data_IF_073375847842
#
_entry.id   IF_073375847842
#
_cell.length_a   1.000
_cell.length_b   1.000
_cell.length_c   1.000
_cell.angle_alpha   90.00
_cell.angle_beta   90.00
_cell.angle_gamma   90.00
#
_symmetry.space_group_name_H-M   'P 1'
#
loop_
_entity.id
_entity.type
_entity.pdbx_description
1 polymer ?
#
# COMPACT_ATOMS: atom_id res chain seq x y z
N UNK A 1 39.43 8.07 -4.15
CA UNK A 1 38.24 7.42 -3.27
C UNK A 1 37.25 7.72 -3.42
N UNK A 2 36.33 6.62 -3.92
CA UNK A 2 34.94 7.15 -4.59
C UNK A 2 34.22 6.81 -2.84
N UNK A 3 33.98 8.10 -2.55
CA UNK A 3 33.31 8.23 -1.29
C UNK A 3 32.00 7.72 -1.80
N UNK A 4 31.41 6.63 -0.27
CA UNK A 4 30.43 5.97 -0.17
C UNK A 4 29.71 6.97 0.86
N UNK A 5 28.31 6.54 0.36
CA UNK A 5 27.53 7.34 1.31
C UNK A 5 27.24 6.95 2.63
N UNK A 6 27.02 7.64 3.64
CA UNK A 6 26.80 7.12 4.90
C UNK A 6 25.51 6.61 4.71
N UNK A 7 24.88 6.07 5.36
CA UNK A 7 23.24 5.40 5.49
C UNK A 7 22.54 6.72 6.16
N UNK A 8 22.87 7.65 6.81
CA UNK A 8 22.36 9.17 7.43
C UNK A 8 21.93 10.23 6.13
N UNK A 9 23.05 9.89 4.68
CA UNK A 9 23.04 10.81 3.98
C UNK A 9 21.93 9.81 3.34
N UNK A 10 22.09 8.87 2.90
CA UNK A 10 20.80 8.03 2.21
C UNK A 10 19.25 8.40 2.82
N UNK A 11 19.34 8.16 3.92
CA UNK A 11 18.10 8.30 4.87
C UNK A 11 17.23 10.20 4.49
N UNK A 12 18.29 11.02 4.45
CA UNK A 12 17.75 12.17 4.01
C UNK A 12 17.43 12.07 2.56
N UNK A 13 17.77 11.39 1.65
CA UNK A 13 17.36 11.42 0.03
C UNK A 13 16.27 10.54 -0.02
N UNK A 14 16.11 9.29 1.03
CA UNK A 14 14.53 8.65 1.03
C UNK A 14 13.77 9.52 1.35
N UNK A 15 14.04 10.76 2.57
CA UNK A 15 12.88 11.49 2.76
C UNK A 15 12.77 12.41 2.12
N UNK A 16 13.36 12.76 1.25
CA UNK A 16 12.87 14.02 0.73
C UNK A 16 11.66 14.29 0.16
N UNK A 17 10.90 15.75 0.26
CA UNK A 17 9.36 15.88 0.44
C UNK A 17 9.44 15.24 -1.29
N UNK A 18 10.36 15.22 -2.72
CA UNK A 18 10.29 15.09 -3.54
C UNK A 18 10.10 13.27 -3.70
N UNK A 19 10.47 12.81 -3.00
CA UNK A 19 10.66 11.52 -3.27
C UNK A 19 9.57 10.91 -2.30
N UNK A 20 8.86 11.98 -1.36
CA UNK A 20 7.78 11.09 -0.50
C UNK A 20 6.55 11.51 -1.50
N UNK A 21 6.14 12.39 -2.06
CA UNK A 21 5.29 12.73 -2.99
C UNK A 21 4.96 11.67 -4.20
N UNK A 22 6.31 10.88 -4.54
CA UNK A 22 6.22 9.73 -5.86
C UNK A 22 5.99 8.40 -4.50
N UNK A 23 5.82 8.81 -3.49
CA UNK A 23 5.44 7.29 -2.99
C UNK A 23 4.13 6.95 -2.23
N UNK A 24 3.51 8.33 -2.75
CA UNK A 24 2.05 8.10 -1.94
C UNK A 24 1.22 6.97 -2.07
N UNK A 25 0.23 6.53 -1.55
CA UNK A 25 -0.28 5.23 -2.26
C UNK A 25 -1.70 5.34 -1.45
N UNK A 26 -3.20 5.02 -1.99
CA UNK A 26 -3.75 5.43 -1.87
C UNK A 26 -4.76 4.95 -0.39
N UNK A 27 -4.80 3.41 -0.03
CA UNK A 27 -5.29 2.66 1.05
C UNK A 27 -4.27 3.22 1.65
N UNK A 28 -3.17 2.93 1.82
CA UNK A 28 -2.08 3.80 2.80
C UNK A 28 -2.10 4.97 3.49
N UNK A 29 -2.81 5.96 2.29
CA UNK A 29 -2.31 7.39 2.80
C UNK A 29 -4.34 7.50 3.80
N UNK A 30 -5.44 6.83 3.26
CA UNK A 30 -6.27 7.12 3.92
C UNK A 30 -6.67 6.44 5.27
N UNK A 31 -6.09 4.79 5.31
CA UNK A 31 -6.23 4.13 6.12
C UNK A 31 -5.23 3.58 7.58
N UNK A 32 -4.00 3.81 6.60
CA UNK A 32 -2.73 3.09 7.53
C UNK A 32 -1.54 4.62 7.77
N UNK A 33 -2.39 5.77 8.30
CA UNK A 33 -1.67 7.33 8.47
C UNK A 33 -0.58 7.25 9.68
N UNK A 34 -0.49 6.26 9.88
CA UNK A 34 0.38 6.35 11.52
C UNK A 34 1.32 5.10 11.09
N UNK A 35 2.52 6.06 11.83
CA UNK A 35 3.62 4.41 11.65
C UNK A 35 4.45 4.31 13.12
N UNK A 36 4.61 3.22 13.09
CA UNK A 36 5.29 2.25 14.44
C UNK A 36 6.74 1.65 14.03
N UNK A 37 7.67 1.62 15.14
CA UNK A 37 8.94 1.36 14.58
C UNK A 37 9.46 0.54 15.78
N UNK A 38 9.60 -1.06 15.82
CA UNK A 38 10.38 -1.82 16.63
C UNK A 38 11.99 -1.84 16.08
N UNK A 39 12.29 -2.15 17.94
CA UNK A 39 13.47 -2.56 17.71
C UNK A 39 13.99 -4.13 17.71
N UNK A 40 12.82 -4.75 18.33
CA UNK A 40 12.91 -6.65 18.31
C UNK A 40 12.73 -6.98 16.40
N UNK A 41 13.06 -7.94 16.07
CA UNK A 41 12.86 -8.59 14.62
C UNK A 41 11.37 -8.38 14.48
N UNK A 42 10.55 -8.70 15.20
CA UNK A 42 8.54 -9.34 15.63
C UNK A 42 7.89 -7.96 15.71
N UNK A 43 7.40 -7.87 15.19
CA UNK A 43 6.16 -6.76 16.19
C UNK A 43 5.51 -7.29 16.81
N UNK A 44 5.13 -6.84 18.16
CA UNK A 44 4.36 -6.82 19.25
C UNK A 44 3.89 -6.03 19.52
N UNK A 45 2.23 -7.13 19.08
CA UNK A 45 1.40 -6.07 18.79
C UNK A 45 0.48 -5.41 20.85
N UNK A 46 0.90 -6.63 21.31
CA UNK A 46 0.22 -6.10 22.88
C UNK A 46 0.70 -4.55 23.18
N UNK A 47 2.03 -4.31 23.15
CA UNK A 47 2.68 -3.23 23.34
C UNK A 47 2.52 -1.76 22.60
N UNK A 48 1.66 -2.11 21.70
CA UNK A 48 1.13 -0.93 21.00
C UNK A 48 -0.27 -0.01 21.84
N UNK A 49 0.09 1.05 22.41
CA UNK A 49 -0.83 1.46 22.86
C UNK A 49 -2.28 2.46 21.88
N UNK A 50 -2.56 1.52 21.30
CA UNK A 50 -3.97 1.96 20.75
C UNK A 50 -5.04 0.87 20.77
N UNK A 51 -5.82 1.43 21.52
CA UNK A 51 -7.65 0.53 21.93
C UNK A 51 -8.31 0.37 20.25
N UNK A 52 -8.09 0.73 19.40
CA UNK A 52 -8.38 0.63 18.02
C UNK A 52 -7.48 -0.48 17.26
N UNK A 53 -6.43 -0.62 17.64
CA UNK A 53 -5.74 -1.61 16.95
C UNK A 53 -5.53 -2.83 17.42
N UNK A 54 -5.46 -4.19 16.73
CA UNK A 54 -5.77 -5.40 17.27
C UNK A 54 -4.72 -5.74 17.78
N UNK A 55 -4.91 -6.40 19.20
CA UNK A 55 -3.62 -6.61 20.15
C UNK A 55 -3.24 -8.17 19.65
N UNK A 56 -3.76 -9.45 18.66
CA UNK A 56 -3.10 -10.10 18.25
C UNK A 56 -3.92 -10.68 16.96
N UNK A 57 -3.10 -11.20 16.03
CA UNK A 57 -4.31 -11.19 14.81
C UNK A 57 -3.76 -13.63 14.78
N UNK A 58 -4.44 -13.72 13.85
CA UNK A 58 -4.15 -15.39 13.49
C UNK A 58 -3.70 -15.64 12.98
N UNK A 59 -2.57 -16.40 12.87
CA UNK A 59 -1.67 -17.09 12.45
C UNK A 59 -1.65 -18.07 11.89
N UNK A 60 -1.13 -18.72 10.65
CA UNK A 60 -1.26 -19.82 10.17
C UNK A 60 -0.52 -20.79 8.77
N UNK A 61 0.64 -21.28 8.97
CA UNK A 61 1.80 -21.60 8.45
C UNK A 61 0.76 -22.02 7.18
N UNK A 62 2.00 -21.75 6.04
CA UNK A 62 1.16 -22.47 4.61
C UNK A 62 2.28 -23.72 4.27
N UNK A 63 2.13 -24.85 3.12
CA UNK A 63 2.32 -25.73 2.51
C UNK A 63 2.12 -25.32 1.56
N UNK A 64 3.03 -24.73 0.50
CA UNK A 64 3.28 -23.86 -0.82
C UNK A 64 1.79 -23.07 -0.92
N UNK A 65 0.59 -23.34 -1.90
CA UNK A 65 -0.30 -22.39 -1.72
C UNK A 65 -1.06 -22.80 -0.58
N UNK A 66 -1.48 -24.03 -0.09
CA UNK A 66 -2.15 -24.58 1.03
C UNK A 66 -2.12 -23.70 2.24
N UNK A 67 -3.07 -23.06 2.60
CA UNK A 67 -3.05 -22.70 4.40
C UNK A 67 -3.16 -23.90 5.28
N UNK A 68 -2.34 -23.95 6.28
CA UNK A 68 -2.82 -25.19 7.36
C UNK A 68 -3.63 -24.54 8.21
N UNK A 69 -4.81 -24.10 8.24
CA UNK A 69 -5.67 -23.48 9.23
C UNK A 69 -5.72 -24.18 10.71
N UNK A 70 -5.18 -25.63 10.38
CA UNK A 70 -5.56 -26.56 12.11
C UNK A 70 -4.51 -26.38 12.19
N UNK A 71 -3.23 -26.01 11.99
CA UNK A 71 -1.87 -24.99 12.78
C UNK A 71 -2.20 -24.50 13.19
N UNK A 72 -3.01 -23.42 12.83
CA UNK A 72 -3.29 -21.99 12.97
C UNK A 72 -3.32 -21.54 14.61
N UNK A 73 -2.48 -20.71 15.03
CA UNK A 73 -3.00 -19.72 16.61
C UNK A 73 -2.91 -18.17 16.20
N UNK A 74 -3.64 -18.09 17.34
CA UNK A 74 -3.87 -16.73 17.58
C UNK A 74 -2.09 -16.14 18.37
N UNK A 75 -1.49 -15.20 17.86
CA UNK A 75 -0.85 -14.43 18.18
C UNK A 75 -0.58 -13.03 18.40
N UNK A 76 0.02 -12.30 19.21
CA UNK A 76 0.57 -11.31 19.55
C UNK A 76 1.96 -10.61 18.88
N UNK A 77 2.48 -11.37 18.50
CA UNK A 77 3.65 -11.28 17.84
C UNK A 77 3.65 -11.66 16.53
N UNK A 78 4.25 -10.83 15.68
CA UNK A 78 3.99 -11.20 14.05
C UNK A 78 5.48 -10.74 13.97
N UNK A 79 5.80 -11.50 12.75
CA UNK A 79 6.74 -11.63 12.30
C UNK A 79 7.02 -11.17 10.58
N UNK A 80 7.39 -9.77 10.54
CA UNK A 80 6.98 -9.18 8.98
C UNK A 80 7.94 -9.63 8.11
N UNK A 81 7.41 -9.39 6.61
CA UNK A 81 8.42 -9.82 5.53
C UNK A 81 9.22 -8.92 5.00
N UNK A 82 10.53 -9.28 5.50
CA UNK A 82 11.83 -8.53 5.58
C UNK A 82 12.21 -8.14 4.29
N UNK A 83 12.69 -7.01 3.48
CA UNK A 83 12.47 -6.50 2.30
C UNK A 83 13.95 -6.07 2.21
N UNK A 84 15.11 -6.34 0.79
CA UNK A 84 16.07 -5.52 0.90
C UNK A 84 16.31 -5.78 -0.37
N UNK A 85 15.55 -4.60 -1.71
CA UNK A 85 15.68 -4.68 -2.58
C UNK A 85 17.18 -3.85 -2.72
N UNK A 86 17.66 -4.46 -3.72
CA UNK A 86 18.94 -4.07 -4.38
C UNK A 86 19.31 -3.80 -5.59
N UNK A 87 20.15 -2.92 -5.59
CA UNK A 87 20.62 -2.07 -7.17
C UNK A 87 22.18 -2.00 -7.41
N UNK A 88 22.71 -2.88 -8.49
CA UNK A 88 23.69 -2.48 -8.80
C UNK A 88 23.92 -0.82 -9.39
N UNK A 89 25.46 -0.20 -9.45
CA UNK A 89 24.98 1.59 -9.84
C UNK A 89 26.59 0.92 -10.45
N UNK A 90 26.13 0.64 -11.81
CA UNK A 90 26.61 0.42 -12.90
C UNK A 90 26.85 2.62 -13.61
N UNK A 91 28.53 2.78 -13.47
CA UNK A 91 28.97 4.28 -13.88
C UNK A 91 28.88 4.33 -15.44
N UNK A 92 29.27 3.00 -16.21
CA UNK A 92 28.88 3.44 -17.90
C UNK A 92 27.49 3.18 -18.35
N UNK A 93 27.02 3.16 -17.43
CA UNK A 93 25.41 3.35 -18.26
C UNK A 93 24.86 4.84 -17.95
N UNK A 94 24.34 5.00 -19.24
CA UNK A 94 24.45 6.80 -19.12
C UNK A 94 22.96 6.67 -18.29
N UNK A 95 23.08 7.89 -17.01
CA UNK A 95 21.83 7.99 -16.86
C UNK A 95 20.87 9.08 -17.34
N UNK A 96 19.88 9.09 -17.21
CA UNK A 96 18.52 9.86 -18.00
C UNK A 96 18.74 11.26 -17.15
N UNK A 97 19.26 12.33 -17.24
CA UNK A 97 19.27 13.92 -17.27
C UNK A 97 18.06 14.24 -16.04
N UNK A 98 18.28 14.43 -14.86
CA UNK A 98 16.82 14.98 -14.05
C UNK A 98 16.41 16.36 -14.89
N UNK A 99 14.98 16.47 -14.90
CA UNK A 99 14.55 18.08 -14.99
C UNK A 99 15.26 18.86 -14.50
N UNK A 100 15.85 20.04 -14.73
CA UNK A 100 16.37 21.32 -14.57
C UNK A 100 18.06 21.04 -13.95
N UNK A 101 18.29 20.20 -14.25
CA UNK A 101 19.75 20.28 -14.14
C UNK A 101 21.04 20.40 -15.14
N UNK A 102 21.71 21.43 -15.63
CA UNK A 102 22.28 21.77 -16.45
C UNK A 102 23.37 21.01 -16.93
N UNK A 103 23.52 20.87 -18.74
CA UNK A 103 24.22 20.05 -18.99
C UNK A 103 25.75 20.29 -18.37
N UNK A 104 26.73 21.41 -18.27
CA UNK A 104 27.89 21.24 -17.54
C UNK A 104 28.00 20.98 -16.22
N UNK A 105 26.79 20.53 -15.42
CA UNK A 105 27.20 19.81 -14.33
C UNK A 105 26.72 18.51 -14.02
N UNK A 106 26.70 17.96 -15.51
CA UNK A 106 26.41 16.36 -15.87
C UNK A 106 28.04 15.86 -16.05
N UNK A 107 28.71 15.56 -15.32
CA UNK A 107 30.19 15.17 -15.33
C UNK A 107 29.81 13.53 -14.80
N UNK A 108 30.90 12.56 -14.73
CA UNK A 108 30.29 10.79 -14.23
C UNK A 108 30.28 11.11 -13.31
N UNK A 109 30.86 11.92 -11.78
CA UNK A 109 30.25 11.98 -10.46
C UNK A 109 29.03 12.40 -10.29
N UNK A 110 28.38 13.24 -11.27
CA UNK A 110 27.26 13.71 -10.97
C UNK A 110 26.27 12.63 -11.43
N UNK A 111 26.41 11.71 -12.72
CA UNK A 111 25.90 10.82 -13.19
C UNK A 111 25.98 9.19 -12.00
N UNK A 112 26.98 9.36 -10.99
CA UNK A 112 26.69 7.99 -10.06
C UNK A 112 25.83 8.71 -9.17
N UNK A 113 25.84 9.90 -8.81
CA UNK A 113 25.29 10.67 -7.74
C UNK A 113 23.60 10.29 -8.46
N UNK A 114 23.34 10.95 -9.14
CA UNK A 114 21.68 10.64 -9.94
C UNK A 114 21.20 9.02 -9.51
N UNK A 115 21.99 8.33 -10.21
CA UNK A 115 21.55 6.59 -9.96
C UNK A 115 21.91 6.55 -8.41
N UNK A 116 22.39 6.50 -7.72
CA UNK A 116 22.56 6.28 -6.46
C UNK A 116 20.84 6.68 -5.80
N UNK A 117 20.35 8.08 -5.98
CA UNK A 117 19.40 8.68 -6.16
C UNK A 117 18.11 7.79 -6.26
N UNK A 118 18.50 7.68 -7.55
CA UNK A 118 17.88 6.98 -8.43
C UNK A 118 17.03 5.22 -8.09
N UNK A 119 18.05 5.01 -7.83
CA UNK A 119 17.77 3.30 -7.06
C UNK A 119 17.74 3.40 -5.87
N UNK A 120 17.32 4.18 -4.73
CA UNK A 120 16.98 4.36 -3.62
C UNK A 120 15.83 4.86 -3.73
N UNK A 121 15.01 5.53 -4.75
CA UNK A 121 13.49 6.12 -5.00
C UNK A 121 13.14 4.79 -5.94
N UNK A 122 13.57 3.99 -6.43
CA UNK A 122 13.03 2.79 -7.24
C UNK A 122 13.06 1.78 -6.07
N UNK A 123 14.00 1.61 -5.34
CA UNK A 123 13.74 0.84 -3.75
C UNK A 123 12.67 1.21 -2.58
N UNK A 124 12.56 2.19 -2.47
CA UNK A 124 11.60 3.00 -1.77
C UNK A 124 9.96 2.70 -2.53
N UNK A 125 9.76 2.89 -3.62
CA UNK A 125 8.92 2.66 -4.46
C UNK A 125 8.50 1.46 -4.34
N UNK A 126 9.35 0.31 -4.60
CA UNK A 126 9.13 -1.46 -4.43
C UNK A 126 8.75 -1.77 -2.62
N UNK A 127 9.25 -1.03 -1.60
CA UNK A 127 8.84 -1.17 -0.22
C UNK A 127 7.44 -0.52 -0.38
N UNK A 128 7.26 0.85 -0.73
CA UNK A 128 5.82 1.39 -0.64
C UNK A 128 4.53 0.60 -1.16
N UNK A 129 5.00 0.00 -2.45
CA UNK A 129 3.95 -0.67 -3.38
C UNK A 129 3.60 -2.18 -2.63
N UNK A 130 4.71 -3.01 -1.94
CA UNK A 130 4.28 -4.12 -1.23
C UNK A 130 4.05 -3.94 0.09
N UNK A 131 3.45 -2.48 0.79
CA UNK A 131 2.87 -1.95 1.69
C UNK A 131 1.75 -1.53 1.20
N UNK A 132 1.22 -0.64 -0.04
CA UNK A 132 0.01 -0.84 -0.25
C UNK A 132 -0.42 -2.26 -0.64
N UNK A 133 -0.16 -2.93 -1.47
CA UNK A 133 -0.46 -4.22 -1.46
C UNK A 133 -0.88 -4.90 -0.54
N UNK A 134 0.08 -4.97 0.57
CA UNK A 134 -0.59 -5.15 1.92
C UNK A 134 -1.94 -4.71 2.60
N UNK A 135 -1.71 -3.39 2.82
CA UNK A 135 -2.70 -2.84 2.83
C UNK A 135 -4.05 -3.15 2.20
N UNK A 136 -4.41 -2.72 0.86
CA UNK A 136 -5.49 -3.52 0.40
C UNK A 136 -5.77 -4.99 0.36
N UNK A 137 -5.05 -5.88 0.52
CA UNK A 137 -5.68 -7.18 0.94
C UNK A 137 -6.07 -7.43 2.11
N UNK A 138 -5.70 -6.87 3.66
CA UNK A 138 -5.75 -6.35 4.69
C UNK A 138 -7.41 -6.17 4.44
N UNK A 139 -7.48 -4.88 3.81
CA UNK A 139 -9.30 -4.57 3.89
C UNK A 139 -9.80 -5.08 3.08
N UNK A 140 -9.45 -5.96 1.86
CA UNK A 140 -10.67 -6.40 0.65
C UNK A 140 -10.95 -8.17 1.22
N UNK A 141 -9.68 -8.38 2.13
CA UNK A 141 -9.91 -9.79 2.67
C UNK A 141 -10.10 -10.39 3.83
N UNK A 142 -9.76 -9.31 4.58
CA UNK A 142 -9.24 -9.33 6.60
C UNK A 142 -7.98 -10.15 6.41
N UNK A 143 -7.35 -10.46 5.28
CA UNK A 143 -5.78 -11.14 5.42
C UNK A 143 -4.89 -10.80 4.72
N UNK A 144 -3.30 -11.14 5.38
CA UNK A 144 -2.17 -10.96 4.67
C UNK A 144 -1.51 -11.95 4.42
N UNK A 145 -1.17 -12.56 2.98
CA UNK A 145 0.17 -13.61 3.20
C UNK A 145 1.55 -13.22 3.03
N UNK A 146 2.06 -13.42 4.43
CA UNK A 146 3.36 -13.09 4.99
C UNK A 146 4.87 -13.79 4.00
N UNK A 147 5.70 -13.14 3.25
CA UNK A 147 6.68 -13.78 2.63
C UNK A 147 8.14 -13.03 2.80
N UNK A 148 9.17 -13.27 3.08
CA UNK A 148 10.39 -12.54 2.83
C UNK A 148 11.26 -13.61 3.65
N UNK A 149 12.88 -12.61 3.34
CA UNK A 149 14.12 -13.53 3.93
C UNK A 149 13.94 -14.15 5.15
N UNK A 150 14.29 -15.38 5.06
CA UNK A 150 14.32 -15.83 6.79
C UNK A 150 13.30 -16.11 7.60
N UNK A 151 12.16 -16.45 6.81
CA UNK A 151 10.72 -16.52 7.08
C UNK A 151 10.22 -17.89 6.47
N UNK A 152 9.30 -18.72 6.93
CA UNK A 152 8.87 -19.27 5.93
C UNK A 152 7.16 -18.83 5.58
N UNK A 153 6.40 -18.95 4.54
CA UNK A 153 5.16 -18.18 4.14
C UNK A 153 4.20 -18.65 5.16
N UNK A 154 3.63 -17.78 5.48
CA UNK A 154 2.27 -18.24 6.32
C UNK A 154 0.91 -16.71 6.29
N UNK A 155 0.00 -17.41 6.47
CA UNK A 155 -1.63 -16.11 6.76
C UNK A 155 -1.08 -15.87 7.82
N UNK A 156 -1.48 -14.51 7.97
CA UNK A 156 -2.07 -13.72 8.86
C UNK A 156 -3.63 -13.01 8.57
N UNK A 157 -4.34 -13.54 9.35
CA UNK A 157 -6.17 -13.15 9.35
C UNK A 157 -6.42 -12.56 10.47
N UNK A 158 -6.95 -11.00 10.18
CA UNK A 158 -7.49 -9.79 11.13
C UNK A 158 -8.93 -10.34 11.29
N UNK A 159 -9.23 -11.46 11.38
CA UNK A 159 -10.63 -11.63 11.56
C UNK A 159 -12.29 -10.84 11.04
N UNK A 160 -11.84 -10.58 9.75
CA UNK A 160 -12.82 -9.50 9.38
C UNK A 160 -14.06 -10.46 8.97
N UNK A 161 -15.12 -10.15 9.61
CA UNK A 161 -16.92 -11.13 9.94
C UNK A 161 -16.72 -11.31 8.29
N UNK A 162 -16.87 -12.69 7.88
CA UNK A 162 -17.53 -12.55 6.71
C UNK A 162 -18.66 -11.93 5.79
N UNK A 163 -19.50 -11.16 6.51
CA UNK A 163 -20.53 -10.47 6.22
C UNK A 163 -19.80 -9.18 5.02
N UNK A 164 -18.86 -8.79 5.97
CA UNK A 164 -18.30 -7.83 5.49
C UNK A 164 -17.61 -7.95 4.29
N UNK A 165 -17.85 -9.43 3.59
CA UNK A 165 -17.20 -9.35 2.42
C UNK A 165 -18.25 -9.88 0.91
N UNK A 166 -18.83 -8.96 0.43
CA UNK A 166 -20.19 -9.61 -0.49
C UNK A 166 -20.04 -9.71 -1.70
N UNK A 167 -20.39 -10.52 -2.68
CA UNK A 167 -20.19 -11.28 -4.01
C UNK A 167 -21.11 -10.81 -4.54
N UNK A 168 -21.61 -9.82 -5.20
CA UNK A 168 -22.80 -9.72 -6.06
C UNK A 168 -22.98 -11.67 -6.74
N UNK A 169 -24.36 -11.57 -7.04
CA UNK A 169 -24.44 -13.05 -7.54
C UNK A 169 -25.97 -13.45 -8.01
N UNK A 170 -25.82 -13.73 -9.00
CA UNK A 170 -27.95 -14.15 -9.96
C UNK A 170 -28.19 -13.26 -9.52
N UNK A 171 -29.51 -13.39 -9.16
CA UNK A 171 -30.49 -11.90 -9.15
C UNK A 171 -30.22 -10.74 -8.26
N UNK A 172 -29.14 -10.74 -8.17
CA UNK A 172 -28.34 -9.84 -7.31
C UNK A 172 -27.52 -8.54 -8.32
N UNK A 173 -26.78 -9.20 -9.23
CA UNK A 173 -25.48 -8.63 -10.08
C UNK A 173 -26.48 -7.11 -10.55
N UNK A 174 -25.50 -6.26 -11.07
CA UNK A 174 -25.56 -5.00 -11.39
C UNK A 174 -26.04 -5.32 -12.73
N UNK A 175 -25.08 -6.52 -13.16
CA UNK A 175 -25.17 -6.44 -14.81
C UNK A 175 -26.15 -7.06 -15.36
N UNK A 176 -27.17 -7.60 -14.35
CA UNK A 176 -28.58 -8.22 -15.00
C UNK A 176 -29.77 -6.98 -14.46
N UNK A 177 -29.25 -6.05 -13.77
CA UNK A 177 -30.68 -4.74 -13.19
C UNK A 177 -31.18 -3.85 -14.26
N UNK A 178 -32.31 -3.60 -14.72
CA UNK A 178 -32.11 -2.39 -15.45
C UNK A 178 -32.20 -1.03 -14.97
N UNK A 179 -31.25 -1.12 -16.36
CA UNK A 179 -30.36 0.53 -16.10
C UNK A 179 -31.10 1.93 -16.05
N UNK A 180 -32.40 1.70 -16.06
CA UNK A 180 -33.24 2.99 -16.32
C UNK A 180 -34.65 3.07 -15.13
N UNK A 181 -34.73 1.91 -14.47
CA UNK A 181 -35.14 1.96 -13.16
C UNK A 181 -34.48 1.64 -11.97
N UNK A 182 -33.69 0.64 -11.99
CA UNK A 182 -32.35 0.44 -10.48
C UNK A 182 -32.02 1.57 -10.37
N UNK A 183 -32.26 2.11 -8.88
CA UNK A 183 -30.88 2.43 -8.10
C UNK A 183 -30.25 1.65 -7.43
N UNK A 184 -28.48 1.51 -7.82
CA UNK A 184 -27.73 1.21 -7.05
C UNK A 184 -27.58 1.82 -5.66
N UNK A 185 -28.04 2.85 -5.40
CA UNK A 185 -27.66 3.56 -3.94
C UNK A 185 -28.33 2.32 -3.27
N UNK A 186 -29.19 2.29 -3.16
CA UNK A 186 -30.21 1.45 -2.05
C UNK A 186 -28.92 0.44 -1.80
N UNK A 187 -28.67 -0.71 -2.78
CA UNK A 187 -27.69 -1.53 -2.85
C UNK A 187 -26.21 -1.29 -2.01
N UNK A 188 -25.98 -0.11 -2.37
CA UNK A 188 -24.79 0.39 -1.35
C UNK A 188 -25.05 0.81 0.03
N UNK A 189 -26.07 1.40 0.46
CA UNK A 189 -26.78 1.40 1.59
C UNK A 189 -27.21 0.35 2.49
N UNK A 190 -27.47 -0.59 1.65
CA UNK A 190 -27.65 -2.07 2.47
C UNK A 190 -26.08 -2.53 2.42
N UNK A 191 -25.42 -2.73 1.86
CA UNK A 191 -23.99 -2.94 1.93
C UNK A 191 -23.41 -2.31 3.52
N UNK A 192 -23.66 -0.90 3.70
CA UNK A 192 -23.46 -0.20 4.38
C UNK A 192 -23.37 -0.82 5.78
N UNK A 193 -24.85 -1.17 6.20
CA UNK A 193 -25.03 -1.51 7.37
C UNK A 193 -24.47 -2.42 7.92
N UNK A 194 -23.09 -3.54 7.24
CA UNK A 194 -22.75 -4.40 7.91
C UNK A 194 -21.49 -4.07 8.54
N UNK A 195 -21.36 -2.74 8.25
CA UNK A 195 -20.20 -2.25 8.64
C UNK A 195 -20.13 -1.93 10.42
N UNK A 196 -19.44 -1.94 11.15
CA UNK A 196 -19.60 -1.52 13.00
C UNK A 196 -19.40 -0.20 12.64
N UNK A 197 -19.61 0.86 11.75
CA UNK A 197 -19.52 2.40 11.87
C UNK A 197 -20.15 2.75 10.47
N UNK A 198 -19.83 4.14 10.84
CA UNK A 198 -20.48 5.04 9.44
C UNK A 198 -18.96 4.48 8.45
N UNK A 199 -19.71 4.62 7.28
CA UNK A 199 -19.15 4.66 5.91
C UNK A 199 -19.02 6.76 5.29
N UNK A 200 -17.75 6.75 4.93
CA UNK A 200 -17.71 8.28 4.62
C UNK A 200 -16.78 8.55 3.08
N UNK A 201 -16.42 7.46 2.68
CA UNK A 201 -15.70 6.85 1.61
C UNK A 201 -15.96 5.51 1.15
N UNK A 202 -16.23 5.66 -0.69
CA UNK A 202 -16.26 4.50 -1.49
C UNK A 202 -15.50 4.58 -2.54
N UNK A 203 -14.14 3.65 -2.23
CA UNK A 203 -13.40 3.37 -3.35
C UNK A 203 -13.60 2.14 -4.33
N UNK A 204 -13.93 2.79 -5.99
CA UNK A 204 -14.34 1.81 -6.75
C UNK A 204 -12.89 1.70 -7.62
N UNK A 205 -12.67 0.08 -7.68
CA UNK A 205 -11.91 -0.60 -9.45
C UNK A 205 -13.12 0.53 -10.28
N UNK A 206 -12.31 0.08 -11.20
CA UNK A 206 -12.95 0.67 -12.70
C UNK A 206 -13.74 0.51 -13.12
N UNK A 207 -14.00 -0.87 -13.20
CA UNK A 207 -15.12 -1.45 -13.40
C UNK A 207 -16.38 -1.62 -12.83
N UNK A 208 -16.09 -1.26 -11.48
CA UNK A 208 -17.30 -1.06 -10.84
C UNK A 208 -17.87 0.64 -10.94
N UNK A 209 -16.90 1.31 -11.10
CA UNK A 209 -17.29 2.81 -11.67
C UNK A 209 -18.09 2.75 -12.84
N UNK A 210 -17.61 1.88 -14.25
CA UNK A 210 -18.25 1.91 -14.95
C UNK A 210 -19.63 1.46 -15.23
N UNK A 211 -20.11 0.33 -14.39
CA UNK A 211 -21.19 -0.13 -14.05
C UNK A 211 -22.13 0.46 -13.57
N UNK A 212 -21.72 1.08 -12.27
CA UNK A 212 -22.65 1.77 -11.20
C UNK A 212 -22.75 3.57 -12.14
N UNK A 213 -22.14 4.10 -12.90
CA UNK A 213 -22.52 5.28 -13.79
C UNK A 213 -23.14 4.92 -14.88
N UNK A 214 -23.78 3.91 -15.09
CA UNK A 214 -23.94 3.50 -16.16
C UNK A 214 -26.05 3.69 -16.11
N UNK A 215 -26.52 3.15 -14.84
CA UNK A 215 -27.38 3.43 -14.14
C UNK A 215 -28.06 5.32 -14.57
N UNK A 216 -29.49 5.34 -14.67
CA UNK A 216 -30.05 6.78 -15.00
C UNK A 216 -29.78 7.29 -13.60
N UNK A 217 -30.49 7.06 -12.66
CA UNK A 217 -30.83 7.35 -11.09
C UNK A 217 -29.09 7.94 -10.65
N UNK A 218 -28.37 7.47 -11.05
CA UNK A 218 -26.59 8.04 -10.97
C UNK A 218 -26.19 8.81 -11.98
N UNK A 219 -26.78 8.58 -13.17
CA UNK A 219 -26.66 9.70 -14.13
C UNK A 219 -27.05 11.37 -13.75
N UNK A 220 -28.06 11.14 -13.95
CA UNK A 220 -29.29 12.33 -13.31
C UNK A 220 -28.38 12.96 -11.76
N UNK A 221 -28.03 12.18 -10.93
CA UNK A 221 -27.42 12.60 -9.92
C UNK A 221 -25.92 13.49 -9.65
N UNK A 222 -25.31 13.22 -10.74
CA UNK A 222 -23.97 13.44 -11.84
C UNK A 222 -24.07 14.93 -12.31
N UNK A 223 -25.33 14.66 -13.24
CA UNK A 223 -25.03 16.06 -13.83
C UNK A 223 -25.44 17.45 -12.75
N UNK A 224 -26.24 17.21 -11.79
CA UNK A 224 -26.82 18.38 -11.07
C UNK A 224 -25.59 18.99 -10.52
N UNK A 225 -24.52 18.11 -10.18
CA UNK A 225 -23.26 18.38 -9.30
C UNK A 225 -22.12 18.67 -9.92
N UNK A 226 -22.10 19.48 -10.95
CA UNK A 226 -20.46 19.87 -11.50
C UNK A 226 -19.98 21.15 -10.88
N UNK A 227 -19.98 21.82 -9.78
CA UNK A 227 -20.19 22.66 -9.47
C UNK A 227 -19.19 23.08 -7.83
N UNK A 228 -19.06 22.09 -7.09
CA UNK A 228 -18.39 22.00 -5.81
C UNK A 228 -17.30 21.44 -5.56
N UNK A 229 -16.15 22.12 -5.28
CA UNK A 229 -14.89 21.77 -4.92
C UNK A 229 -15.04 21.51 -3.38
N UNK A 230 -14.47 20.49 -2.71
CA UNK A 230 -14.34 20.10 -1.74
C UNK A 230 -13.06 19.43 -1.23
N UNK A 231 -12.27 19.87 0.12
CA UNK A 231 -11.11 19.95 0.79
C UNK A 231 -10.72 18.30 0.26
N UNK A 232 -11.37 16.96 0.37
CA UNK A 232 -11.12 15.72 -0.21
C UNK A 232 -10.55 15.87 -1.86
N UNK A 233 -11.14 16.46 -2.40
CA UNK A 233 -11.11 16.29 -3.83
C UNK A 233 -9.68 17.09 -4.05
N UNK A 234 -9.08 17.37 -2.88
CA UNK A 234 -7.55 18.41 -2.85
C UNK A 234 -6.80 17.18 -2.49
N UNK A 235 -6.90 16.81 -1.35
CA UNK A 235 -5.90 15.96 -1.09
C UNK A 235 -5.69 14.79 -1.58
N UNK A 236 -6.80 14.33 -2.67
CA UNK A 236 -6.58 13.20 -3.59
C UNK A 236 -6.22 13.76 -5.12
N UNK A 237 -5.89 15.17 -5.32
CA UNK A 237 -5.42 15.68 -6.51
C UNK A 237 -3.87 15.40 -6.10
N UNK A 238 -3.62 15.37 -5.15
CA UNK A 238 -2.37 15.21 -4.65
C UNK A 238 -1.48 13.47 -4.85
N UNK A 239 -2.06 12.32 -5.36
CA UNK A 239 -2.26 11.39 -5.48
C UNK A 239 -2.00 10.58 -6.94
N UNK A 240 -2.22 11.79 -7.54
CA UNK A 240 -1.55 11.67 -9.22
C UNK A 240 -2.43 10.58 -10.27
N UNK A 241 -2.41 9.84 -11.02
CA UNK A 241 -2.58 9.92 -12.53
C UNK A 241 -3.77 8.26 -11.95
N UNK A 242 -3.40 7.76 -10.76
CA UNK A 242 -4.08 6.64 -9.91
C UNK A 242 -5.12 6.89 -9.40
N UNK A 243 -5.68 7.75 -8.99
CA UNK A 243 -6.68 8.46 -8.45
C UNK A 243 -7.83 9.01 -9.09
N UNK A 244 -8.91 8.99 -8.72
CA UNK A 244 -9.95 9.97 -9.31
C UNK A 244 -11.00 10.46 -8.74
N UNK A 245 -11.39 11.38 -7.69
CA UNK A 245 -12.16 11.91 -6.89
C UNK A 245 -13.72 11.93 -7.89
N UNK A 246 -14.51 11.29 -7.32
CA UNK A 246 -16.04 11.16 -8.31
C UNK A 246 -17.49 12.12 -7.84
N UNK A 247 -17.18 12.80 -6.62
CA UNK A 247 -17.77 13.78 -5.94
C UNK A 247 -18.73 12.77 -5.10
N UNK A 248 -19.43 13.32 -4.17
CA UNK A 248 -20.07 12.30 -3.16
C UNK A 248 -21.98 11.57 -3.56
N UNK A 249 -22.29 10.77 -3.09
CA UNK A 249 -23.27 9.94 -2.76
C UNK A 249 -23.79 10.60 -1.53
N UNK A 250 -24.72 11.46 -0.98
CA UNK A 250 -24.85 12.70 0.23
C UNK A 250 -23.63 12.44 0.62
N UNK A 251 -23.62 12.24 1.81
CA UNK A 251 -21.99 12.93 2.54
C UNK A 251 -21.13 11.39 2.44
N UNK A 252 -21.32 10.45 1.59
CA UNK A 252 -20.01 9.95 1.48
C UNK A 252 -19.07 9.95 0.16
N UNK A 253 -18.17 10.12 0.10
CA UNK A 253 -16.75 10.27 -0.92
C UNK A 253 -16.57 9.05 -1.83
N UNK A 254 -17.11 9.37 -3.33
CA UNK A 254 -16.81 8.49 -4.22
C UNK A 254 -15.00 8.65 -4.55
N UNK A 255 -14.82 7.74 -4.71
CA UNK A 255 -13.12 7.72 -5.70
C UNK A 255 -13.08 6.60 -6.27
N UNK A 256 -12.24 6.45 -7.16
CA UNK A 256 -11.88 5.47 -8.34
C UNK A 256 -10.66 5.10 -8.18
N UNK A 257 -10.32 4.00 -8.06
CA UNK A 257 -8.83 3.62 -7.72
C UNK A 257 -8.60 3.02 -8.22
N UNK A 258 -7.19 2.92 -9.47
CA UNK A 258 -6.65 2.85 -10.96
C UNK A 258 -5.19 2.40 -10.53
N UNK A 259 -4.89 2.26 -9.18
CA UNK A 259 -3.63 2.24 -9.04
C UNK A 259 -2.88 0.55 -9.64
N UNK A 260 -1.67 0.21 -9.83
CA UNK A 260 -0.73 -0.66 -10.50
C UNK A 260 0.47 -0.51 -9.95
N UNK A 261 0.61 -2.29 -9.95
CA UNK A 261 1.96 -2.59 -9.51
C UNK A 261 2.77 -3.45 -10.37
N UNK A 262 3.78 -4.13 -10.45
CA UNK A 262 4.61 -4.93 -11.29
C UNK A 262 4.77 -6.14 -10.59
N UNK A 263 4.49 -7.27 -10.73
CA UNK A 263 4.73 -8.56 -9.75
C UNK A 263 6.14 -8.74 -10.27
N UNK A 264 6.39 -9.92 -9.47
CA UNK A 264 7.77 -11.03 -9.40
C UNK A 264 7.76 -11.55 -10.98
N UNK A 265 6.64 -11.66 -11.76
CA UNK A 265 6.78 -12.11 -13.14
C UNK A 265 6.60 -10.96 -13.86
N UNK A 266 6.87 -9.77 -13.74
CA UNK A 266 6.96 -8.67 -14.24
C UNK A 266 5.83 -8.37 -15.00
N UNK A 267 4.71 -8.90 -14.56
CA UNK A 267 3.14 -8.50 -15.03
C UNK A 267 2.50 -7.75 -14.20
N UNK A 268 2.07 -6.58 -15.27
CA UNK A 268 1.51 -5.34 -14.17
C UNK A 268 0.31 -5.94 -13.87
N UNK A 269 -0.32 -5.65 -12.47
CA UNK A 269 -1.67 -6.12 -11.68
C UNK A 269 -2.09 -4.84 -11.17
N UNK A 270 -3.30 -4.61 -11.05
CA UNK A 270 -4.20 -4.00 -9.95
C UNK A 270 -3.79 -4.17 -8.77
N UNK A 271 -3.47 -3.14 -7.90
CA UNK A 271 -3.87 -3.00 -6.81
C UNK A 271 -4.94 -3.33 -6.04
N UNK A 272 -6.24 -2.79 -6.09
CA UNK A 272 -7.32 -3.06 -6.02
C UNK A 272 -8.54 -3.75 -7.68
N UNK A 273 -8.83 -4.69 -7.18
CA UNK A 273 -9.20 -5.95 -8.15
C UNK A 273 -10.34 -4.79 -9.21
N UNK A 274 -9.83 -4.54 -10.12
CA UNK A 274 -11.39 -3.70 -11.25
C UNK A 274 -12.94 -3.60 -10.97
N UNK A 275 -13.02 -5.01 -10.14
CA UNK A 275 -14.36 -5.32 -10.16
C UNK A 275 -15.17 -5.72 -8.48
N UNK A 276 -14.22 -4.94 -7.91
CA UNK A 276 -13.98 -4.72 -6.39
C UNK A 276 -14.39 -3.44 -5.61
N UNK A 277 -15.27 -3.00 -4.90
CA UNK A 277 -15.52 -1.45 -4.46
C UNK A 277 -15.12 -1.67 -2.95
N UNK A 278 -15.01 -0.85 -2.28
CA UNK A 278 -14.28 -0.89 -0.52
C UNK A 278 -15.24 0.23 -0.14
N UNK A 279 -16.07 0.24 0.72
CA UNK A 279 -16.79 0.77 2.04
C UNK A 279 -16.00 1.09 3.38
N UNK A 280 -15.59 2.26 3.53
CA UNK A 280 -15.11 2.57 4.46
C UNK A 280 -15.26 3.87 5.31
N UNK A 281 -14.30 4.18 6.42
CA UNK A 281 -14.16 5.89 7.04
C UNK A 281 -12.77 5.87 6.71
N UNK A 282 -12.52 7.45 6.30
CA UNK A 282 -11.19 7.96 7.05
C UNK A 282 -10.55 8.16 8.06
N UNK A 283 -11.67 8.07 9.42
CA UNK A 283 -10.85 7.90 10.63
C UNK A 283 -10.96 6.74 10.81
N UNK A 284 -10.56 5.54 10.44
CA UNK A 284 -9.98 4.52 10.59
C UNK A 284 -8.52 4.97 10.55
N UNK A 285 -7.70 5.23 11.57
CA UNK A 285 -6.28 5.04 11.45
C UNK A 285 -5.45 4.10 11.99
N UNK A 286 -5.49 2.81 11.31
CA UNK A 286 -4.35 1.76 11.11
C UNK A 286 -2.87 2.28 11.41
N UNK A 287 -2.39 1.84 11.06
CA UNK A 287 -0.79 1.41 11.05
C UNK A 287 -0.03 0.87 10.36
N UNK A 288 1.17 1.19 9.72
CA UNK A 288 2.03 0.84 9.02
C UNK A 288 3.31 0.59 10.34
N UNK A 289 3.62 -0.72 10.87
CA UNK A 289 3.97 -1.15 11.51
C UNK A 289 5.53 -1.63 11.13
N UNK A 290 6.64 -1.77 11.60
CA UNK A 290 7.76 -1.70 11.53
C UNK A 290 8.70 -2.64 11.91
N UNK A 291 9.08 -4.06 11.77
CA UNK A 291 10.13 -4.75 12.40
C UNK A 291 11.87 -4.06 12.23
N UNK A 292 12.25 -4.60 13.02
CA UNK A 292 13.63 -3.95 13.88
C UNK A 292 14.64 -3.89 12.46
N UNK A 293 15.30 -3.42 11.85
CA UNK A 293 16.74 -3.81 11.48
C UNK A 293 17.40 -4.51 11.55
N UNK A 294 17.83 -5.49 10.77
CA UNK A 294 18.53 -6.60 10.81
C UNK A 294 19.50 -6.92 10.38
N UNK A 295 19.87 -5.90 9.60
CA UNK A 295 21.72 -5.56 9.10
C UNK A 295 22.79 -5.70 10.10
N UNK A 296 23.55 -5.85 10.17
CA UNK A 296 24.61 -5.98 10.97
C UNK A 296 25.51 -4.48 10.94
N UNK A 297 25.51 -4.10 9.85
CA UNK A 297 26.57 -2.67 9.52
C UNK A 297 25.27 -1.50 9.92
N UNK A 298 24.31 -1.31 9.38
CA UNK A 298 23.26 -0.64 10.03
C UNK A 298 23.05 -0.37 11.49
N UNK A 299 22.92 -2.22 12.10
CA UNK A 299 23.08 -1.88 13.29
C UNK A 299 24.25 -1.20 14.31
N UNK A 300 25.48 -1.64 13.75
CA UNK A 300 26.88 -1.07 14.39
C UNK A 300 26.49 0.61 14.26
N UNK A 301 25.80 0.91 12.97
CA UNK A 301 25.62 2.37 12.95
C UNK A 301 24.69 2.95 13.66
N UNK A 302 24.01 2.41 14.32
CA UNK A 302 22.82 2.77 15.38
C UNK A 302 21.39 2.94 14.37
N UNK A 303 21.36 2.35 13.56
CA UNK A 303 19.62 2.26 12.63
C UNK A 303 19.39 0.93 12.68
N UNK A 304 18.87 0.86 13.77
CA UNK A 304 17.85 -0.65 14.30
C UNK A 304 16.41 -0.31 14.27
N UNK A 305 15.93 1.40 14.06
CA UNK A 305 14.36 1.49 13.64
C UNK A 305 14.53 2.61 12.51
N UNK A 306 13.80 1.78 11.79
CA UNK A 306 13.88 2.91 10.22
C UNK A 306 13.05 2.09 9.40
N UNK A 307 11.82 3.60 8.75
CA UNK A 307 11.22 2.75 7.57
C UNK A 307 11.83 1.72 6.59
N UNK A 308 12.70 3.18 6.17
CA UNK A 308 13.69 2.80 5.30
C UNK A 308 15.19 3.00 5.67
N UNK A 309 15.57 1.49 5.43
CA UNK A 309 17.39 1.64 6.29
C UNK A 309 18.20 1.40 4.74
N UNK A 310 18.62 2.53 3.86
CA UNK A 310 19.68 2.47 3.03
C UNK A 310 21.12 2.66 2.97
N UNK A 311 21.55 1.87 2.38
CA UNK A 311 22.82 1.55 2.81
C UNK A 311 23.66 1.56 1.12
N UNK A 312 24.73 1.80 1.00
CA UNK A 312 25.77 1.71 -0.10
C UNK A 312 26.59 1.05 0.34
N UNK A 313 27.29 0.27 -0.91
CA UNK A 313 28.77 -0.73 -0.79
C UNK A 313 29.16 -1.12 -1.56
N UNK A 314 30.56 -1.34 -1.50
CA UNK A 314 31.30 -2.29 -2.61
C UNK A 314 31.18 -3.19 -2.25
N UNK A 315 31.00 -4.19 -3.59
CA UNK A 315 31.65 -5.25 -3.28
C UNK A 315 32.73 -5.93 -3.85
N UNK A 316 34.04 -6.15 -3.27
CA UNK A 316 35.16 -6.17 -3.81
C UNK A 316 35.44 -7.14 -4.71
N UNK A 317 36.17 -7.42 -6.15
CA UNK A 317 36.26 -8.31 -7.23
C UNK A 317 36.57 -7.51 -8.55
N UNK A 318 36.85 -8.42 -9.14
CA UNK A 318 37.16 -8.51 -10.72
C UNK A 318 36.26 -8.87 -11.81
N UNK A 319 35.41 -7.61 -12.20
CA UNK A 319 35.15 -5.98 -11.63
C UNK A 319 34.55 -6.16 -10.04
N UNK A 320 35.06 -5.28 -9.43
CA UNK A 320 34.37 -4.37 -8.32
C UNK A 320 33.11 -3.77 -8.80
N UNK A 321 32.14 -3.97 -7.82
CA UNK A 321 31.01 -3.61 -8.55
C UNK A 321 30.12 -2.84 -7.04
N UNK A 322 29.89 -1.79 -7.29
CA UNK A 322 29.19 -0.74 -6.58
C UNK A 322 27.61 -1.05 -6.29
N UNK A 323 26.52 -1.27 -5.17
CA UNK A 323 25.52 -1.53 -4.52
C UNK A 323 24.84 -0.48 -3.57
N UNK A 324 23.60 -0.55 -3.88
CA UNK A 324 22.90 0.58 -3.14
C UNK A 324 21.57 -0.49 -2.80
N UNK A 325 20.97 -0.88 -1.41
CA UNK A 325 20.37 -1.50 -0.83
C UNK A 325 19.50 -0.96 0.22
N UNK A 326 18.31 -1.36 0.02
CA UNK A 326 17.52 -0.84 0.81
C UNK A 326 16.46 -1.76 1.91
N UNK A 327 16.91 -1.53 3.04
CA UNK A 327 16.14 -2.51 4.16
C UNK A 327 14.91 -1.65 4.75
N UNK A 328 13.55 -2.59 4.71
CA UNK A 328 13.04 -2.68 5.55
C UNK A 328 11.93 -3.56 5.65
N UNK A 329 10.88 -3.51 7.00
CA UNK A 329 10.09 -4.99 7.25
C UNK A 329 8.63 -4.47 7.76
N UNK A 330 8.01 -3.97 7.08
CA UNK A 330 6.73 -3.37 7.09
C UNK A 330 5.93 -4.28 7.18
N UNK A 331 4.76 -4.14 7.89
CA UNK A 331 3.30 -4.71 8.17
C UNK A 331 2.46 -3.68 8.11
N UNK A 332 1.29 -3.51 7.14
CA UNK A 332 0.38 -2.89 7.67
C UNK A 332 -1.14 -3.54 8.89
N UNK A 333 -1.21 -2.63 9.61
CA UNK A 333 -1.98 -3.35 10.74
C UNK A 333 -3.59 -2.43 10.57
N UNK A 334 -4.81 -2.97 10.54
CA UNK A 334 -5.83 -2.18 10.71
C UNK A 334 -6.62 -1.52 11.74
N UNK A 335 -7.04 -0.93 11.88
CA UNK A 335 -7.83 -0.29 12.94
C UNK A 335 -9.12 -0.89 12.41
N UNK A 336 -9.62 -1.80 13.81
CA UNK A 336 -11.46 -1.56 13.26
C UNK A 336 -11.35 -2.41 11.94
N UNK A 337 -11.04 -4.08 12.09
CA UNK A 337 -11.19 -4.30 10.58
C UNK A 337 -12.50 -4.54 10.34
N UNK A 338 -13.61 -4.71 11.31
CA UNK A 338 -15.10 -5.15 10.91
C UNK A 338 -15.82 -3.51 10.32
N UNK A 339 -15.22 -2.45 10.04
CA UNK A 339 -15.80 -1.12 9.72
C UNK A 339 -15.37 -0.45 8.42
N UNK A 340 -15.18 -1.97 7.60
CA UNK A 340 -15.15 -1.90 5.97
C UNK A 340 -15.72 -2.93 5.61
N UNK A 341 -16.66 -2.65 4.57
CA UNK A 341 -16.92 -3.42 3.87
C UNK A 341 -16.56 -3.71 2.35
N UNK A 342 -16.16 -4.87 1.91
CA UNK A 342 -15.63 -5.13 0.32
C UNK A 342 -17.08 -5.55 -0.51
N UNK A 343 -17.04 -5.25 -1.56
CA UNK A 343 -18.06 -5.91 -2.30
C UNK A 343 -17.24 -5.95 -3.71
N UNK A 344 -17.69 -7.20 -4.48
CA UNK A 344 -17.41 -7.92 -5.59
C UNK A 344 -18.60 -8.11 -6.84
N UNK A 345 -18.79 -6.89 -7.75
CA UNK A 345 -19.65 -6.94 -8.68
C UNK A 345 -19.68 -8.39 -9.40
N UNK A 346 -20.52 -8.67 -10.09
CA UNK A 346 -20.94 -9.49 -11.19
C UNK A 346 -21.50 -8.46 -11.89
#
# INVERSE_FOLDING_TARGET
>A
MVDLYSPTQLVQVANAEDVQKKLNALFTSLFFTRSVMFESRDIILDTIDDPNIPIAAFCSPMVGSKVSRDEGYESKTIRPGYMKPKSSIDPNKLAVRPAGVSPEQYNAFGARNIKVKQAIVNQAKAIRARIEWLAVQAITTGKNIIEGDGIERYELDWNIKPQNIITQSGGTEWSGKDKETFDPNDDIESYAEFSEGVTNIIIMGGNVWKKYRSFRAIKEALDTRRGSNSELETALKDLGDSVSFKGYMGDVAIVVYSGRYTDEDGTEKHFLDPDLMVLGNTALQGIVAYGGIQDPELIRMGLTKAELAPKNYIVPGDPAIEYVQTHSAPQPIPARINRFVTVRIG
#
